data_IF_225726773456
#
_entry.id   IF_225726773456
#
_cell.length_a   1.000
_cell.length_b   1.000
_cell.length_c   1.000
_cell.angle_alpha   90.00
_cell.angle_beta   90.00
_cell.angle_gamma   90.00
#
_symmetry.space_group_name_H-M   'P 1'
#
loop_
_entity.id
_entity.type
_entity.pdbx_description
1 polymer ?
#
# COMPACT_ATOMS: atom_id res chain seq x y z
N UNK A 1 76.00 10.51 -18.42
CA UNK A 1 75.00 9.39 -17.69
C UNK A 1 73.94 10.66 -16.78
N UNK A 2 72.91 10.40 -16.87
CA UNK A 2 72.01 11.02 -16.55
C UNK A 2 71.07 10.99 -15.72
N UNK A 3 70.99 10.43 -14.71
CA UNK A 3 69.75 9.34 -13.53
C UNK A 3 68.34 10.08 -13.36
N UNK A 4 67.94 10.15 -14.00
CA UNK A 4 66.41 10.53 -13.97
C UNK A 4 65.82 9.63 -12.56
N UNK A 5 65.44 10.00 -11.13
CA UNK A 5 64.38 9.98 -10.28
C UNK A 5 63.21 9.89 -10.56
N UNK A 6 62.60 8.86 -10.48
CA UNK A 6 61.27 8.64 -10.95
C UNK A 6 60.61 9.12 -9.34
N UNK A 7 59.89 9.94 -9.53
CA UNK A 7 59.00 10.47 -8.26
C UNK A 7 58.01 9.30 -8.10
N UNK A 8 57.90 8.92 -7.07
CA UNK A 8 56.27 7.74 -6.65
C UNK A 8 55.41 8.55 -6.17
N UNK A 9 54.27 8.34 -7.10
CA UNK A 9 53.12 8.91 -7.01
C UNK A 9 52.56 7.95 -5.97
N UNK A 10 52.26 8.99 -4.62
CA UNK A 10 51.38 8.24 -3.56
C UNK A 10 49.84 8.15 -4.26
N UNK A 11 49.48 6.56 -4.10
CA UNK A 11 48.15 5.94 -4.40
C UNK A 11 47.24 6.57 -3.67
N UNK A 12 45.83 7.29 -3.94
CA UNK A 12 45.34 7.71 -2.92
C UNK A 12 44.41 6.32 -1.98
N UNK A 13 44.61 6.47 -0.90
CA UNK A 13 43.96 6.41 0.41
C UNK A 13 42.82 5.56 -0.16
N UNK A 14 42.32 4.05 -0.44
CA UNK A 14 40.77 3.72 -0.39
C UNK A 14 39.98 4.77 0.25
N UNK A 15 38.88 4.91 -0.21
CA UNK A 15 37.62 5.80 1.19
C UNK A 15 36.92 4.41 2.02
N UNK A 16 36.93 5.29 2.91
CA UNK A 16 36.98 4.18 4.13
C UNK A 16 35.77 4.66 4.14
N UNK A 17 35.08 2.92 4.61
CA UNK A 17 33.70 2.70 4.68
C UNK A 17 32.64 3.53 5.17
N UNK A 18 31.88 3.90 5.20
CA UNK A 18 30.42 4.55 5.81
C UNK A 18 30.35 4.22 7.12
N UNK A 19 30.74 5.13 8.14
CA UNK A 19 30.96 4.94 9.65
C UNK A 19 29.56 3.71 9.85
N UNK A 20 29.50 2.48 10.13
CA UNK A 20 28.44 1.49 10.74
C UNK A 20 27.38 1.98 11.34
N UNK A 21 25.98 2.51 10.70
CA UNK A 21 24.73 2.56 11.63
C UNK A 21 24.59 1.70 12.56
N UNK A 22 25.49 1.20 12.81
CA UNK A 22 25.20 0.87 14.29
C UNK A 22 25.22 2.07 15.17
N UNK A 23 23.90 2.36 15.03
CA UNK A 23 23.63 3.19 16.30
C UNK A 23 23.17 2.43 17.36
N UNK A 24 24.39 2.25 18.37
CA UNK A 24 24.21 1.81 19.97
C UNK A 24 22.87 2.06 20.62
N UNK A 25 21.97 1.18 20.32
CA UNK A 25 20.87 1.97 20.83
C UNK A 25 20.88 1.63 22.64
N UNK A 26 21.85 2.66 23.45
CA UNK A 26 21.75 2.32 24.50
C UNK A 26 20.82 2.08 25.75
N UNK A 27 20.91 1.51 26.43
CA UNK A 27 20.29 0.68 27.64
C UNK A 27 19.00 2.00 27.60
N UNK A 28 19.80 3.24 27.66
CA UNK A 28 18.99 4.12 28.39
C UNK A 28 17.70 4.55 27.21
N UNK A 29 17.91 4.29 25.78
CA UNK A 29 17.13 5.07 24.62
C UNK A 29 16.41 3.87 24.90
N UNK A 30 16.81 2.53 24.90
CA UNK A 30 15.41 1.49 25.06
C UNK A 30 14.70 1.40 26.17
N UNK A 31 15.16 1.82 27.31
CA UNK A 31 14.28 1.90 28.42
C UNK A 31 13.07 3.19 28.36
N UNK A 32 13.77 4.13 27.91
CA UNK A 32 12.66 5.17 27.30
C UNK A 32 11.65 5.08 26.03
N UNK A 33 12.14 4.05 24.82
CA UNK A 33 10.62 3.81 24.31
C UNK A 33 10.00 2.46 24.86
N UNK A 34 10.75 1.67 26.28
CA UNK A 34 9.87 0.96 26.31
C UNK A 34 8.84 1.61 27.39
N UNK A 35 9.12 2.50 28.21
CA UNK A 35 8.14 2.97 29.15
C UNK A 35 7.69 4.01 28.19
N UNK A 36 7.85 4.20 27.27
CA UNK A 36 6.77 5.33 26.35
C UNK A 36 5.68 4.26 26.09
N UNK A 37 6.01 2.82 25.20
CA UNK A 37 4.99 2.28 24.93
C UNK A 37 3.69 1.37 26.19
N UNK A 38 4.59 1.73 27.31
CA UNK A 38 4.09 1.31 28.55
C UNK A 38 2.75 2.37 28.80
N UNK A 39 3.28 3.60 28.63
CA UNK A 39 2.45 4.92 28.99
C UNK A 39 1.01 4.65 27.46
N UNK A 40 1.55 4.06 26.42
CA UNK A 40 0.96 4.22 25.47
C UNK A 40 -0.24 2.95 25.57
N UNK A 41 0.32 1.93 26.04
CA UNK A 41 -1.07 1.18 26.39
C UNK A 41 -1.82 1.24 27.56
N UNK A 42 -1.43 1.92 28.67
CA UNK A 42 -1.92 1.92 29.79
C UNK A 42 -3.38 3.07 29.29
N UNK A 43 -3.07 4.66 28.28
CA UNK A 43 -4.04 5.10 27.97
C UNK A 43 -4.49 4.22 26.91
N UNK A 44 -3.84 3.27 26.08
CA UNK A 44 -5.24 2.72 25.06
C UNK A 44 -6.24 1.48 25.68
N UNK A 45 -5.99 1.06 26.80
CA UNK A 45 -7.08 0.35 27.80
C UNK A 45 -7.71 1.52 28.80
N UNK A 46 -7.92 2.88 28.19
CA UNK A 46 -8.95 3.80 28.83
C UNK A 46 -9.67 4.23 27.80
N UNK A 47 -9.32 4.43 26.68
CA UNK A 47 -9.55 5.04 25.76
C UNK A 47 -10.00 3.98 24.35
N UNK A 48 -9.20 2.36 23.97
CA UNK A 48 -9.81 1.74 22.90
C UNK A 48 -9.08 2.67 21.88
N UNK A 49 -8.30 3.77 22.10
CA UNK A 49 -7.63 4.26 20.83
C UNK A 49 -6.36 3.64 20.59
N UNK A 50 -5.74 3.28 19.17
CA UNK A 50 -4.62 3.45 18.84
C UNK A 50 -4.20 4.69 18.72
N UNK A 51 -3.43 5.55 19.15
CA UNK A 51 -3.41 6.69 18.91
C UNK A 51 -2.01 7.96 18.33
N UNK A 52 -2.02 7.99 17.64
CA UNK A 52 -0.82 8.62 17.08
C UNK A 52 0.39 8.91 17.72
N UNK A 53 1.50 8.08 17.75
CA UNK A 53 2.51 8.34 18.47
C UNK A 53 3.22 9.59 18.22
N UNK A 54 3.13 10.83 18.47
CA UNK A 54 3.57 12.39 18.00
C UNK A 54 5.18 12.40 18.53
N UNK A 55 5.32 11.33 19.55
CA UNK A 55 7.06 11.44 20.29
C UNK A 55 7.52 10.50 19.04
N UNK A 56 7.26 9.82 18.76
CA UNK A 56 7.83 8.74 17.34
C UNK A 56 7.86 9.25 16.05
N UNK A 57 6.64 9.87 15.24
CA UNK A 57 6.37 10.79 13.77
C UNK A 57 6.68 12.00 13.88
N UNK A 58 6.71 12.75 15.69
CA UNK A 58 6.55 14.39 15.48
C UNK A 58 5.09 15.31 15.55
N UNK A 59 5.43 16.31 15.49
CA UNK A 59 3.75 17.07 15.55
C UNK A 59 3.35 16.44 14.67
N UNK A 60 2.49 16.91 15.02
CA UNK A 60 0.38 16.72 14.12
C UNK A 60 0.66 18.00 12.95
N UNK A 61 0.09 17.43 11.73
CA UNK A 61 0.49 18.72 10.62
C UNK A 61 -0.55 18.59 10.31
N UNK A 62 -1.69 17.47 10.30
CA UNK A 62 -3.12 18.01 9.27
C UNK A 62 -4.12 17.81 10.72
N UNK A 63 -5.32 17.65 10.32
CA UNK A 63 -6.09 17.04 11.10
C UNK A 63 -6.48 15.56 12.09
N UNK A 64 -5.96 15.70 13.11
CA UNK A 64 -6.83 14.06 13.72
C UNK A 64 -7.83 13.61 13.20
N UNK A 65 -7.98 12.90 13.17
CA UNK A 65 -9.34 12.05 12.77
C UNK A 65 -9.39 10.45 13.61
N UNK A 66 -10.31 10.36 13.92
CA UNK A 66 -10.56 8.45 14.64
C UNK A 66 -11.62 7.61 13.75
N UNK A 67 -10.99 6.46 13.52
CA UNK A 67 -11.63 5.59 12.52
C UNK A 67 -11.56 4.10 13.48
N UNK A 68 -13.10 3.81 13.43
CA UNK A 68 -13.34 2.49 14.55
C UNK A 68 -13.12 1.35 13.19
N UNK A 69 -12.50 0.23 13.98
CA UNK A 69 -11.60 -0.82 13.60
C UNK A 69 -12.06 -1.76 14.15
N UNK A 70 -12.71 -2.96 13.21
CA UNK A 70 -12.89 -4.61 13.68
C UNK A 70 -11.89 -5.25 14.76
N UNK A 71 -12.48 -5.81 15.88
CA UNK A 71 -12.09 -7.17 16.68
C UNK A 71 -10.56 -6.57 16.68
N UNK A 72 -10.30 -5.53 18.11
CA UNK A 72 -9.70 -6.08 18.73
C UNK A 72 -9.28 -7.41 20.04
N UNK A 73 -8.99 -8.17 19.53
CA UNK A 73 -9.35 -9.62 20.78
C UNK A 73 -8.70 -9.21 22.03
N UNK A 74 -9.34 -9.58 22.72
CA UNK A 74 -8.82 -9.63 24.19
C UNK A 74 -9.12 -7.98 25.01
N UNK A 75 -10.23 -6.98 24.17
CA UNK A 75 -9.95 -5.83 24.78
C UNK A 75 -11.35 -5.44 24.57
N UNK A 76 -12.17 -6.16 24.16
CA UNK A 76 -13.69 -5.46 23.68
C UNK A 76 -13.72 -5.95 22.35
N UNK A 77 -14.59 -5.37 21.33
CA UNK A 77 -15.08 -5.52 20.22
C UNK A 77 -15.02 -4.67 19.28
N UNK A 78 -14.50 -3.20 20.02
CA UNK A 78 -14.50 -1.86 19.73
C UNK A 78 -13.35 -0.88 19.66
N UNK A 79 -12.28 -0.81 18.90
CA UNK A 79 -11.29 -0.28 19.03
C UNK A 79 -11.14 0.95 18.24
N UNK A 80 -10.35 2.38 18.20
CA UNK A 80 -9.97 3.11 17.42
C UNK A 80 -8.57 3.41 16.47
N UNK A 81 -8.52 3.86 16.00
CA UNK A 81 -6.91 4.19 14.52
C UNK A 81 -7.34 5.94 15.28
N UNK A 82 -6.09 7.07 15.02
CA UNK A 82 -6.01 7.81 15.14
C UNK A 82 -5.23 8.12 14.16
N UNK A 83 -5.55 9.17 12.85
CA UNK A 83 -5.21 9.48 11.75
C UNK A 83 -4.26 11.06 12.00
N UNK A 84 -3.18 11.24 11.63
CA UNK A 84 -2.91 12.78 11.18
C UNK A 84 -3.33 12.58 9.44
N UNK A 85 -4.30 13.58 9.11
CA UNK A 85 -4.72 13.72 7.71
C UNK A 85 -3.16 13.83 6.98
N UNK A 86 -2.67 15.01 7.12
CA UNK A 86 -1.68 15.00 6.46
C UNK A 86 -0.10 14.06 6.10
N UNK A 87 -0.23 13.23 7.02
CA UNK A 87 0.35 12.18 6.62
C UNK A 87 -0.15 10.34 7.03
N UNK A 88 -1.13 10.64 6.12
CA UNK A 88 -2.12 9.91 5.47
C UNK A 88 -2.40 9.28 4.18
N UNK A 89 -1.86 8.74 3.69
CA UNK A 89 -2.31 7.93 2.15
C UNK A 89 -3.13 7.36 2.07
N UNK A 90 -4.18 7.38 1.15
CA UNK A 90 -5.34 6.44 0.48
C UNK A 90 -4.96 5.49 -0.55
N UNK A 91 -4.40 4.17 -0.32
CA UNK A 91 -3.83 3.47 -1.13
C UNK A 91 -5.09 2.67 -2.33
N UNK A 92 -5.38 3.06 -3.42
CA UNK A 92 -6.08 2.35 -4.46
C UNK A 92 -5.07 1.89 -4.87
N UNK A 93 -5.57 0.86 -4.90
CA UNK A 93 -4.45 -1.10 -5.32
C UNK A 93 -5.03 -1.41 -7.16
N UNK A 94 -4.42 -1.22 -7.65
CA UNK A 94 -4.68 -1.73 -9.59
C UNK A 94 -6.13 -2.26 -9.90
N UNK A 95 -6.52 -0.98 -9.28
CA UNK A 95 -8.15 -1.03 -10.17
C UNK A 95 -7.61 -0.63 -11.35
N UNK A 96 -7.72 -1.90 -12.49
CA UNK A 96 -7.31 -1.23 -13.54
C UNK A 96 -8.69 -2.06 -14.09
N UNK A 97 -8.30 -1.63 -15.47
CA UNK A 97 -9.60 -2.50 -16.86
C UNK A 97 -9.29 -3.91 -16.75
N UNK A 98 -7.59 -3.97 -16.73
CA UNK A 98 -7.33 -5.62 -16.64
C UNK A 98 -7.71 -6.52 -15.59
N UNK A 99 -7.95 -5.80 -14.20
CA UNK A 99 -8.37 -6.24 -13.06
C UNK A 99 -9.82 -6.30 -13.12
N UNK A 100 -10.94 -5.54 -13.40
CA UNK A 100 -11.83 -4.77 -13.19
C UNK A 100 -13.03 -4.98 -14.14
N UNK A 101 -12.24 -5.07 -15.32
CA UNK A 101 -12.91 -4.67 -16.84
C UNK A 101 -13.44 -6.15 -17.76
N UNK A 102 -14.13 -6.23 -18.42
CA UNK A 102 -14.03 -7.36 -19.59
C UNK A 102 -13.12 -7.19 -19.89
N UNK A 103 -12.63 -8.64 -20.78
CA UNK A 103 -11.89 -8.72 -21.76
C UNK A 103 -10.49 -8.25 -21.47
N UNK A 104 -10.39 -7.85 -19.58
CA UNK A 104 -8.96 -7.78 -19.26
C UNK A 104 -8.75 -8.96 -18.69
N UNK A 105 -7.28 -9.26 -18.04
CA UNK A 105 -6.68 -10.54 -17.61
C UNK A 105 -7.44 -11.30 -16.44
N UNK A 106 -8.31 -10.72 -15.38
CA UNK A 106 -8.94 -11.43 -14.88
C UNK A 106 -10.40 -12.50 -15.10
N UNK A 107 -10.76 -11.44 -16.51
CA UNK A 107 -11.75 -12.22 -17.13
C UNK A 107 -11.58 -13.27 -18.04
N UNK A 108 -10.10 -13.14 -18.97
CA UNK A 108 -9.63 -13.48 -19.51
C UNK A 108 -9.66 -15.39 -19.08
N UNK A 109 -8.45 -15.12 -17.80
CA UNK A 109 -8.65 -15.92 -16.96
C UNK A 109 -9.73 -16.55 -16.25
N UNK A 110 -10.66 -16.12 -16.85
CA UNK A 110 -12.07 -17.03 -16.74
C UNK A 110 -12.60 -17.05 -15.05
N UNK A 111 -12.20 -15.59 -14.23
CA UNK A 111 -12.67 -15.34 -12.75
C UNK A 111 -13.95 -14.91 -13.10
N UNK A 112 -14.60 -14.26 -11.91
CA UNK A 112 -15.83 -13.93 -11.73
C UNK A 112 -15.37 -12.43 -11.37
N UNK A 113 -15.64 -11.35 -12.42
CA UNK A 113 -15.48 -9.81 -12.50
C UNK A 113 -16.49 -9.34 -11.65
N UNK A 114 -17.48 -9.77 -11.22
CA UNK A 114 -18.44 -9.32 -9.97
C UNK A 114 -17.47 -9.09 -9.14
N UNK A 115 -16.93 -10.01 -8.46
CA UNK A 115 -16.06 -10.19 -6.96
C UNK A 115 -14.79 -9.17 -7.20
N UNK A 116 -13.92 -8.82 -8.49
CA UNK A 116 -13.34 -7.75 -8.61
C UNK A 116 -13.80 -6.68 -9.45
N UNK A 117 -14.89 -6.46 -9.26
CA UNK A 117 -15.38 -5.04 -9.43
C UNK A 117 -16.27 -4.51 -8.29
N UNK A 118 -16.94 -5.46 -7.62
CA UNK A 118 -17.58 -5.07 -5.94
C UNK A 118 -16.80 -3.65 -5.38
N UNK A 119 -15.70 -3.42 -4.87
CA UNK A 119 -15.16 -2.76 -4.86
C UNK A 119 -14.75 -1.05 -4.99
N UNK A 120 -15.40 -1.48 -6.87
CA UNK A 120 -15.59 -0.38 -7.19
C UNK A 120 -16.32 1.28 -6.32
N UNK A 121 -17.76 0.86 -6.03
CA UNK A 121 -18.44 2.07 -5.53
C UNK A 121 -17.68 2.60 -4.72
N UNK A 122 -17.55 1.45 -3.40
CA UNK A 122 -17.04 1.74 -1.74
C UNK A 122 -15.86 2.92 -1.63
N UNK A 123 -14.48 2.29 -3.08
CA UNK A 123 -13.26 3.26 -3.01
C UNK A 123 -14.02 4.90 -3.80
N UNK A 124 -14.73 4.79 -4.80
CA UNK A 124 -15.39 5.75 -5.06
C UNK A 124 -16.31 6.70 -4.16
N UNK A 125 -17.30 6.30 -3.54
CA UNK A 125 -17.21 6.98 -2.10
C UNK A 125 -16.10 7.34 -1.60
N UNK A 126 -15.21 6.76 -1.00
CA UNK A 126 -14.35 7.23 -0.27
C UNK A 126 -13.78 8.12 -0.88
N UNK A 127 -13.07 7.99 -2.11
CA UNK A 127 -12.04 9.14 -2.95
C UNK A 127 -13.26 10.58 -3.02
N UNK A 128 -14.19 10.70 -2.90
CA UNK A 128 -15.01 11.40 -3.10
C UNK A 128 -15.10 12.58 -1.99
N UNK A 129 -15.07 11.67 -1.10
CA UNK A 129 -14.70 12.30 0.75
C UNK A 129 -13.70 13.00 0.67
N UNK A 130 -12.46 11.92 0.45
CA UNK A 130 -10.93 12.62 0.10
C UNK A 130 -11.13 13.88 -0.55
N UNK A 131 -11.19 13.97 -1.93
CA UNK A 131 -11.26 15.00 -2.32
C UNK A 131 -11.83 16.03 -2.11
N UNK A 132 -12.73 15.98 -1.81
CA UNK A 132 -14.02 17.44 -1.20
C UNK A 132 -13.43 18.06 0.31
N UNK A 133 -11.82 17.68 0.50
CA UNK A 133 -11.31 18.84 1.60
C UNK A 133 -10.58 18.33 2.51
N UNK A 134 -10.08 17.00 2.24
CA UNK A 134 -8.75 16.58 3.16
C UNK A 134 -7.36 16.81 2.93
N UNK A 135 -6.35 16.50 3.83
CA UNK A 135 -4.93 16.51 3.30
C UNK A 135 -4.52 15.25 3.18
N UNK A 136 -5.47 14.34 3.24
CA UNK A 136 -5.28 13.01 3.07
C UNK A 136 -4.92 12.49 1.42
N UNK A 137 -3.70 11.86 1.36
CA UNK A 137 -2.86 12.01 -0.32
C UNK A 137 -3.39 10.71 -0.56
N UNK A 138 -3.74 10.62 -2.19
CA UNK A 138 -4.21 9.37 -2.73
C UNK A 138 -3.29 9.22 -3.58
N UNK A 139 -2.83 7.56 -3.82
CA UNK A 139 -1.89 7.12 -4.28
C UNK A 139 -2.55 5.83 -5.15
N UNK A 140 -2.59 6.08 -6.52
CA UNK A 140 -3.06 4.96 -7.13
C UNK A 140 -1.70 3.72 -7.77
N UNK A 141 -1.93 2.10 -7.55
CA UNK A 141 -0.69 1.43 -8.30
C UNK A 141 -1.62 0.82 -9.69
N UNK A 142 -0.41 0.78 -10.28
CA UNK A 142 -0.84 -0.18 -11.54
C UNK A 142 0.25 -1.07 -11.84
N UNK A 143 -0.46 -2.69 -11.99
CA UNK A 143 0.44 -3.95 -12.08
C UNK A 143 0.47 -3.91 -13.58
N UNK A 144 1.86 -3.81 -14.21
CA UNK A 144 2.12 -4.55 -15.52
C UNK A 144 3.76 -4.21 -15.94
N UNK A 145 4.03 -4.57 -16.98
CA UNK A 145 5.63 -4.99 -17.45
C UNK A 145 5.46 -3.90 -18.31
N UNK A 146 6.90 -3.42 -19.10
CA UNK A 146 7.21 -2.93 -19.78
C UNK A 146 7.11 -3.75 -21.30
N UNK A 147 6.77 -2.80 -22.50
CA UNK A 147 6.14 -3.09 -23.73
C UNK A 147 7.14 -4.82 -24.43
N UNK A 148 8.37 -4.42 -24.04
CA UNK A 148 8.73 -6.14 -24.50
C UNK A 148 9.11 -6.92 -23.38
N UNK A 149 8.18 -6.87 -22.50
CA UNK A 149 8.36 -7.74 -21.33
C UNK A 149 9.81 -8.14 -20.22
N UNK A 150 10.65 -7.52 -20.58
CA UNK A 150 12.01 -7.75 -19.83
C UNK A 150 11.96 -7.86 -18.55
N UNK A 151 11.00 -6.56 -18.00
CA UNK A 151 10.87 -7.16 -16.72
C UNK A 151 10.17 -8.19 -15.86
N UNK A 152 9.26 -8.90 -16.73
CA UNK A 152 8.46 -9.90 -16.76
C UNK A 152 9.23 -11.02 -16.31
N UNK A 153 8.98 -11.84 -15.05
CA UNK A 153 9.46 -12.95 -14.88
C UNK A 153 8.82 -14.02 -15.25
N UNK A 154 9.81 -14.92 -16.24
CA UNK A 154 9.29 -16.50 -17.26
C UNK A 154 8.50 -16.81 -16.55
N UNK A 155 7.96 -17.68 -15.47
CA UNK A 155 7.27 -18.62 -14.36
C UNK A 155 5.96 -17.34 -14.30
N UNK A 156 5.90 -16.09 -14.22
CA UNK A 156 4.81 -15.39 -13.95
C UNK A 156 4.39 -15.20 -15.96
N UNK A 157 4.91 -15.21 -16.74
CA UNK A 157 4.51 -15.44 -17.86
C UNK A 157 4.05 -16.61 -18.84
N UNK A 158 4.41 -17.79 -17.82
CA UNK A 158 4.29 -19.29 -18.33
C UNK A 158 3.02 -19.36 -17.61
N UNK A 159 3.20 -19.14 -16.70
CA UNK A 159 1.73 -19.65 -15.53
C UNK A 159 0.66 -18.76 -16.48
N UNK A 160 0.90 -17.57 -16.42
CA UNK A 160 -0.58 -17.35 -16.95
C UNK A 160 -1.25 -17.54 -18.58
N UNK A 161 -0.29 -17.87 -19.27
CA UNK A 161 -0.26 -18.44 -20.19
C UNK A 161 -1.20 -19.99 -20.22
N UNK A 162 -0.53 -20.64 -19.20
CA UNK A 162 -1.41 -22.01 -18.91
C UNK A 162 -2.76 -21.97 -18.66
N UNK A 163 -3.03 -21.10 -17.46
CA UNK A 163 -4.48 -20.82 -16.86
C UNK A 163 -4.90 -20.12 -18.26
N UNK A 164 -4.53 -19.30 -18.69
CA UNK A 164 -5.92 -18.64 -19.90
C UNK A 164 -5.96 -19.23 -21.38
N UNK A 165 -5.49 -20.64 -21.32
CA UNK A 165 -5.40 -21.76 -22.03
C UNK A 165 -4.96 -21.26 -23.32
N UNK A 166 -3.45 -20.58 -23.35
CA UNK A 166 -2.73 -20.22 -24.48
C UNK A 166 -2.77 -18.73 -24.39
N UNK A 167 -3.25 -18.00 -23.82
CA UNK A 167 -3.63 -16.33 -23.84
C UNK A 167 -2.90 -16.03 -22.60
N UNK A 168 -2.17 -15.17 -21.85
CA UNK A 168 -1.79 -14.66 -20.84
C UNK A 168 -0.83 -13.25 -21.40
N UNK A 169 -0.20 -12.92 -19.98
CA UNK A 169 0.30 -12.04 -19.81
C UNK A 169 1.49 -11.72 -20.77
N UNK A 170 1.32 -10.15 -21.95
CA UNK A 170 1.33 -9.86 -23.38
C UNK A 170 1.06 -10.30 -24.08
N UNK A 171 0.09 -11.01 -24.76
CA UNK A 171 -0.66 -11.53 -25.76
C UNK A 171 -2.25 -10.71 -25.58
N UNK A 172 -2.71 -10.34 -27.03
CA UNK A 172 -3.91 -9.46 -26.93
C UNK A 172 -5.04 -10.19 -27.08
N UNK A 173 -6.25 -10.51 -26.03
CA UNK A 173 -7.22 -11.44 -26.21
C UNK A 173 -8.32 -11.00 -27.75
N UNK A 174 -9.04 -12.04 -28.27
CA UNK A 174 -9.63 -11.93 -29.47
C UNK A 174 -10.55 -10.93 -28.99
N UNK A 175 -10.61 -10.00 -29.60
CA UNK A 175 -11.70 -8.95 -29.36
C UNK A 175 -11.07 -7.48 -27.84
N UNK A 176 -10.13 -8.00 -27.15
CA UNK A 176 -9.34 -7.49 -26.21
C UNK A 176 -9.38 -5.99 -26.55
N UNK A 177 -8.59 -5.24 -25.70
CA UNK A 177 -8.50 -3.74 -25.46
C UNK A 177 -7.13 -3.26 -25.75
N UNK A 178 -6.31 -4.32 -25.66
CA UNK A 178 -4.70 -4.20 -25.79
C UNK A 178 -4.51 -5.34 -25.49
N UNK A 179 -2.72 -5.91 -25.42
CA UNK A 179 -2.29 -7.03 -24.47
C UNK A 179 -2.22 -6.84 -22.84
N UNK A 180 -2.71 -7.88 -22.20
CA UNK A 180 -2.92 -8.01 -20.84
C UNK A 180 -1.35 -7.53 -19.88
N UNK A 181 -1.89 -6.87 -19.01
CA UNK A 181 -0.68 -6.48 -18.01
C UNK A 181 0.36 -6.04 -18.87
N UNK A 182 0.27 -5.24 -19.94
CA UNK A 182 1.09 -4.10 -20.68
C UNK A 182 1.22 -2.66 -20.50
N UNK A 183 2.41 -2.15 -20.08
CA UNK A 183 2.10 -0.45 -19.87
C UNK A 183 1.86 -0.13 -21.00
N UNK A 184 1.05 1.50 -21.08
CA UNK A 184 0.37 1.89 -21.99
C UNK A 184 -0.49 0.99 -22.80
N UNK A 185 -0.92 -0.04 -22.84
CA UNK A 185 -2.11 -0.67 -23.39
C UNK A 185 -3.78 -0.09 -22.48
N UNK A 186 -4.71 -0.25 -23.21
CA UNK A 186 -5.71 0.49 -22.55
C UNK A 186 -6.65 -0.35 -21.87
N UNK A 187 -6.15 -1.55 -21.48
CA UNK A 187 -6.73 -2.16 -20.51
C UNK A 187 -5.82 -2.20 -19.33
N UNK A 188 -4.54 -1.89 -19.45
CA UNK A 188 -3.49 -1.58 -18.43
C UNK A 188 -4.09 -0.56 -17.56
N UNK A 189 -4.79 0.72 -18.18
CA UNK A 189 -4.98 1.75 -17.04
C UNK A 189 -6.01 1.62 -16.15
N UNK A 190 -6.40 2.84 -15.18
CA UNK A 190 -6.77 2.77 -14.06
C UNK A 190 -8.29 2.73 -14.80
N UNK A 191 -9.52 2.31 -14.30
CA UNK A 191 -10.58 1.94 -14.40
C UNK A 191 -11.42 3.81 -14.42
N UNK A 192 -12.41 4.59 -15.48
CA UNK A 192 -12.63 5.36 -15.33
C UNK A 192 -13.62 6.01 -14.07
N UNK A 193 -14.37 4.93 -13.32
CA UNK A 193 -15.08 5.23 -12.23
C UNK A 193 -13.83 5.77 -11.22
N UNK A 194 -13.05 5.64 -11.36
CA UNK A 194 -11.77 5.34 -9.89
C UNK A 194 -10.32 6.64 -10.35
N UNK A 195 -10.07 7.08 -12.08
CA UNK A 195 -9.46 7.62 -12.72
C UNK A 195 -8.69 8.80 -11.45
N UNK A 196 -7.47 9.04 -11.42
CA UNK A 196 -6.61 9.16 -10.79
C UNK A 196 -7.47 11.46 -11.37
N UNK A 197 -7.47 12.43 -10.40
CA UNK A 197 -7.35 13.46 -10.89
C UNK A 197 -6.03 14.35 -10.54
N UNK A 198 -6.02 15.74 -11.25
CA UNK A 198 -4.59 16.97 -10.60
C UNK A 198 -4.33 16.90 -9.29
N UNK A 199 -3.18 16.16 -9.10
CA UNK A 199 -2.47 16.17 -7.57
C UNK A 199 -2.39 14.66 -6.79
N UNK A 200 -3.39 13.78 -7.62
CA UNK A 200 -3.49 12.07 -7.12
C UNK A 200 -1.78 11.91 -7.69
N UNK A 201 -1.53 10.73 -7.00
CA UNK A 201 -0.07 9.99 -7.67
C UNK A 201 -0.17 8.92 -8.46
N UNK A 202 0.08 8.27 -8.92
CA UNK A 202 0.24 7.13 -9.58
C UNK A 202 1.43 6.04 -9.59
N UNK A 203 1.67 4.83 -9.24
CA UNK A 203 2.83 4.39 -9.08
C UNK A 203 2.50 3.04 -9.59
N UNK A 204 3.32 2.68 -11.00
CA UNK A 204 3.83 1.58 -11.82
C UNK A 204 4.87 0.68 -10.61
N UNK A 205 3.95 -0.42 -11.06
CA UNK A 205 4.75 -1.96 -10.57
C UNK A 205 4.80 -3.09 -11.13
N UNK A 206 6.40 -3.84 -11.40
CA UNK A 206 5.83 -5.24 -12.25
C UNK A 206 5.53 -6.52 -11.26
N UNK A 207 5.20 -6.30 -10.10
CA UNK A 207 5.64 -7.53 -9.15
C UNK A 207 3.62 -6.98 -8.36
N UNK A 208 3.42 -7.52 -7.46
CA UNK A 208 1.96 -7.70 -6.56
C UNK A 208 2.43 -6.77 -5.39
N UNK A 209 4.10 -7.21 -4.95
CA UNK A 209 3.90 -6.27 -3.80
C UNK A 209 4.44 -4.48 -4.99
N UNK A 210 4.81 -3.31 -3.62
CA UNK A 210 5.33 -2.13 -4.63
C UNK A 210 6.64 -1.87 -3.78
N UNK A 211 6.83 -2.32 -2.42
CA UNK A 211 8.23 -1.76 -1.65
C UNK A 211 9.39 -2.57 -2.42
N UNK A 212 9.52 -3.18 -2.66
CA UNK A 212 11.11 -3.62 -3.62
C UNK A 212 10.60 -4.03 -5.42
N UNK A 213 9.64 -3.58 -6.23
CA UNK A 213 9.46 -3.00 -7.14
C UNK A 213 8.76 -1.91 -7.27
N UNK A 214 8.56 -0.97 -6.98
CA UNK A 214 8.41 0.41 -7.29
C UNK A 214 9.20 1.60 -6.38
N UNK A 215 8.64 2.81 -7.20
CA UNK A 215 9.10 3.89 -6.21
C UNK A 215 7.85 4.27 -5.12
N UNK A 216 7.44 3.30 -5.10
CA UNK A 216 6.24 3.80 -3.58
C UNK A 216 6.93 3.81 -2.08
N UNK A 217 8.01 2.80 -1.58
CA UNK A 217 8.67 3.66 -1.07
C UNK A 217 9.01 5.16 -0.32
N UNK A 218 9.56 5.00 -1.23
CA UNK A 218 10.98 6.77 -1.47
C UNK A 218 9.46 7.95 -1.51
N UNK A 219 8.47 7.32 -2.47
CA UNK A 219 7.59 8.31 -2.33
C UNK A 219 6.86 8.98 -0.74
N UNK A 220 6.05 7.27 -0.48
CA UNK A 220 5.68 7.93 0.94
C UNK A 220 6.64 8.65 2.10
N UNK A 221 7.86 8.11 1.56
CA UNK A 221 8.94 8.44 2.51
C UNK A 221 8.84 10.53 2.66
N UNK A 222 9.00 10.44 1.30
CA UNK A 222 9.44 12.06 1.36
C UNK A 222 8.12 13.16 1.16
N UNK A 223 6.74 12.31 1.22
CA UNK A 223 5.70 12.54 1.89
C UNK A 223 5.24 12.72 2.99
N UNK A 224 6.55 12.13 3.89
CA UNK A 224 6.28 11.71 5.77
C UNK A 224 5.05 11.43 5.77
N UNK A 225 4.66 10.30 4.98
CA UNK A 225 3.34 9.25 5.32
C UNK A 225 3.82 8.34 6.53
N UNK A 226 2.94 8.20 7.37
CA UNK A 226 2.72 7.08 8.31
C UNK A 226 1.92 6.27 8.85
N UNK A 227 0.30 6.25 8.11
CA UNK A 227 -0.64 5.68 8.22
C UNK A 227 -0.92 5.43 6.66
N UNK A 228 -1.58 4.06 6.16
CA UNK A 228 -2.10 3.71 5.00
C UNK A 228 -3.41 3.26 5.17
N UNK A 229 -3.84 3.73 4.08
CA UNK A 229 -5.65 3.41 4.36
C UNK A 229 -5.32 2.64 2.88
N UNK A 230 -5.98 1.10 2.98
CA UNK A 230 -5.32 0.17 1.78
C UNK A 230 -6.47 -0.32 1.42
N UNK A 231 -6.95 0.00 0.42
CA UNK A 231 -8.13 -0.79 -1.05
C UNK A 231 -7.64 -1.67 -1.88
N UNK A 232 -8.22 -2.04 -3.09
CA UNK A 232 -8.07 -2.00 -4.41
C UNK A 232 -8.02 -3.54 -4.52
N UNK A 233 -7.34 -4.41 -5.63
CA UNK A 233 -7.28 -5.92 -5.77
C UNK A 233 -6.38 -6.26 -6.18
N UNK A 234 -5.70 -7.55 -5.82
CA UNK A 234 -6.85 -8.85 -5.03
C UNK A 234 -6.34 -8.08 -3.35
N UNK A 235 -7.19 -8.94 -3.00
CA UNK A 235 -7.17 -8.71 -1.44
C UNK A 235 -5.94 -9.80 -0.72
N UNK A 236 -6.30 -10.69 -1.51
CA UNK A 236 -5.40 -12.05 -1.03
C UNK A 236 -3.73 -11.69 -2.07
N UNK A 237 -3.69 -11.23 -2.81
CA UNK A 237 -2.63 -11.02 -3.64
C UNK A 237 -1.85 -9.88 -3.61
N UNK A 238 -1.75 -8.58 -4.60
CA UNK A 238 -1.39 -6.94 -3.80
C UNK A 238 -1.52 -6.50 -3.60
N UNK A 239 -3.02 -6.20 -2.53
CA UNK A 239 -3.10 -5.57 -1.58
C UNK A 239 -2.83 -6.17 -0.42
N UNK A 240 -2.95 -7.43 0.09
CA UNK A 240 -1.92 -8.36 0.99
C UNK A 240 -0.47 -8.11 1.30
N UNK A 241 -0.13 -8.31 -0.04
CA UNK A 241 1.57 -7.82 -0.10
C UNK A 241 2.15 -6.74 0.11
N UNK A 242 1.24 -5.78 -0.60
CA UNK A 242 2.01 -4.36 -0.18
C UNK A 242 0.90 -3.89 1.48
N UNK A 243 0.61 -4.50 2.02
CA UNK A 243 -0.14 -4.32 3.13
C UNK A 243 1.21 -4.96 4.36
N UNK A 244 1.44 -5.99 3.93
CA UNK A 244 3.08 -6.67 5.16
C UNK A 244 4.28 -6.15 4.90
N UNK A 245 4.63 -5.79 3.01
CA UNK A 245 5.39 -4.75 2.96
C UNK A 245 5.76 -3.30 3.35
N UNK A 246 4.49 -2.63 3.49
CA UNK A 246 4.11 -1.41 4.50
C UNK A 246 4.05 -1.87 5.83
N UNK A 247 3.88 -3.11 7.01
CA UNK A 247 3.36 -3.18 8.15
C UNK A 247 5.03 -3.27 8.52
N UNK A 248 6.00 -3.77 7.85
CA UNK A 248 6.97 -4.65 7.96
C UNK A 248 8.23 -3.43 7.93
N UNK A 249 7.35 -2.34 6.94
CA UNK A 249 8.35 -0.76 7.35
C UNK A 249 8.16 0.17 7.86
N UNK A 250 7.00 0.06 9.03
CA UNK A 250 6.79 0.80 10.14
C UNK A 250 5.62 1.24 9.91
N UNK A 251 5.24 0.93 9.10
CA UNK A 251 3.54 1.80 8.46
C UNK A 251 2.33 1.20 9.45
N UNK A 252 1.33 2.33 9.93
CA UNK A 252 0.15 1.88 10.23
C UNK A 252 -1.13 1.39 8.79
N UNK A 253 -1.61 0.16 8.93
CA UNK A 253 -2.12 0.02 7.57
C UNK A 253 -3.53 -0.56 8.87
N UNK A 254 -4.48 -0.04 7.44
CA UNK A 254 -5.70 -0.14 8.06
C UNK A 254 -6.55 -0.03 6.51
N UNK A 255 -6.91 -1.21 6.48
CA UNK A 255 -7.79 -2.18 5.32
C UNK A 255 -9.59 -1.88 5.38
N UNK A 256 -9.29 -0.89 4.26
CA UNK A 256 -11.24 -1.24 3.79
C UNK A 256 -11.80 -2.30 3.32
N UNK A 257 -12.23 -3.42 3.99
CA UNK A 257 -13.14 -4.69 3.86
C UNK A 257 -14.05 -4.63 2.18
N UNK A 258 -14.76 -3.79 2.24
CA UNK A 258 -15.42 -3.54 1.38
C UNK A 258 -14.95 -2.90 0.15
N UNK A 259 -13.91 -2.00 0.25
CA UNK A 259 -12.95 -1.14 -0.69
C UNK A 259 -11.56 -2.28 -1.41
N UNK A 260 -12.58 -3.90 -0.84
CA UNK A 260 -11.08 -4.69 -1.56
C UNK A 260 -11.59 -5.89 -1.99
N UNK A 261 -11.44 -7.10 -2.81
CA UNK A 261 -11.88 -7.66 -3.27
C UNK A 261 -10.85 -8.75 -3.91
N UNK A 262 -11.18 -10.58 -3.99
CA UNK A 262 -10.13 -11.32 -4.65
C UNK A 262 -10.84 -11.75 -6.16
N UNK A 263 -9.86 -12.68 -6.43
CA UNK A 263 -10.83 -14.18 -7.25
C UNK A 263 -11.69 -15.10 -6.98
N UNK A 264 -11.35 -15.20 -5.64
CA UNK A 264 -12.06 -16.04 -4.98
C UNK A 264 -12.78 -15.68 -3.40
N UNK A 265 -13.71 -15.65 -3.09
CA UNK A 265 -14.68 -15.27 -2.14
C UNK A 265 -13.93 -16.04 -0.58
N UNK A 266 -13.34 -17.37 -0.92
CA UNK A 266 -13.15 -17.74 0.95
C UNK A 266 -11.58 -17.30 0.42
N UNK A 267 -10.56 -17.05 -0.31
CA UNK A 267 -9.50 -16.03 -0.35
C UNK A 267 -9.51 -14.74 -0.05
N UNK A 268 -10.57 -14.12 0.01
CA UNK A 268 -11.19 -12.64 0.50
C UNK A 268 -11.34 -13.00 1.94
N UNK A 269 -11.82 -14.17 2.18
CA UNK A 269 -12.42 -14.24 3.73
C UNK A 269 -10.87 -14.35 4.40
N UNK A 270 -10.09 -15.26 4.03
CA UNK A 270 -9.06 -15.97 4.93
C UNK A 270 -8.06 -14.63 5.00
N UNK A 271 -7.74 -13.83 4.17
CA UNK A 271 -6.86 -12.97 3.64
C UNK A 271 -7.14 -11.76 5.08
N UNK A 272 -8.72 -11.26 5.05
CA UNK A 272 -9.18 -10.78 5.90
C UNK A 272 -9.02 -11.18 7.18
N UNK A 273 -9.26 -12.67 7.66
CA UNK A 273 -8.89 -13.26 9.06
C UNK A 273 -7.25 -12.61 9.29
N UNK A 274 -6.66 -13.32 8.31
CA UNK A 274 -5.04 -13.03 8.95
C UNK A 274 -4.60 -11.77 9.05
N UNK A 275 -5.07 -10.50 8.44
CA UNK A 275 -4.84 -9.64 8.63
C UNK A 275 -5.23 -8.58 10.05
N UNK A 276 -6.49 -9.50 10.57
CA UNK A 276 -6.90 -9.49 12.04
C UNK A 276 -5.99 -10.18 13.03
N UNK A 277 -4.93 -11.57 12.41
CA UNK A 277 -4.90 -12.39 13.20
C UNK A 277 -4.00 -11.59 14.53
N UNK A 278 -3.81 -12.02 15.82
CA UNK A 278 -2.89 -11.20 16.63
C UNK A 278 -3.05 -10.10 17.38
N UNK A 279 -4.39 -9.57 17.06
CA UNK A 279 -4.84 -8.28 17.60
C UNK A 279 -4.61 -7.10 16.32
N UNK A 280 -4.20 -7.85 15.28
CA UNK A 280 -3.82 -6.73 13.82
C UNK A 280 -2.07 -6.91 13.48
N UNK A 281 -1.95 -8.26 13.38
CA UNK A 281 -0.19 -8.21 12.63
C UNK A 281 0.29 -7.52 11.52
N UNK A 282 -0.82 -7.37 10.94
CA UNK A 282 -0.56 -6.93 9.65
C UNK A 282 -0.98 -5.18 9.85
N UNK A 283 -2.17 -4.98 10.49
CA UNK A 283 -2.87 -3.92 10.64
C UNK A 283 -4.45 -3.95 10.75
N UNK A 284 -5.20 -3.04 10.66
CA UNK A 284 -6.08 -3.14 11.16
C UNK A 284 -7.89 -3.28 10.27
N UNK A 285 -8.86 -3.42 10.22
CA UNK A 285 -9.88 -4.05 8.69
C UNK A 285 -10.61 -3.04 9.48
N UNK A 286 -11.27 -2.39 8.67
CA UNK A 286 -12.91 -1.05 9.13
C UNK A 286 -13.46 -1.25 7.34
N UNK A 287 -14.00 -0.82 7.26
CA UNK A 287 -15.41 -0.19 5.99
C UNK A 287 -15.34 1.37 5.59
N UNK A 288 -15.62 1.23 4.30
CA UNK A 288 -15.57 2.57 3.81
C UNK A 288 -16.01 3.55 4.51
N UNK A 289 -17.54 2.99 4.52
CA UNK A 289 -18.65 3.77 5.32
C UNK A 289 -17.79 4.37 7.23
N UNK A 290 -17.36 3.93 7.92
CA UNK A 290 -16.45 3.80 8.94
C UNK A 290 -15.83 5.08 8.86
N UNK A 291 -14.92 4.70 7.93
CA UNK A 291 -13.73 5.69 7.35
C UNK A 291 -14.53 6.97 6.83
N UNK A 292 -15.28 7.17 6.41
CA UNK A 292 -16.01 8.58 5.95
C UNK A 292 -16.94 9.34 6.97
N UNK A 293 -16.84 8.66 7.73
CA UNK A 293 -17.53 8.93 9.38
C UNK A 293 -16.68 9.69 9.99
N UNK A 294 -15.09 8.96 10.10
CA UNK A 294 -14.30 9.28 10.97
C UNK A 294 -13.58 11.05 10.07
N UNK A 295 -13.50 10.65 8.91
CA UNK A 295 -13.30 11.97 8.18
C UNK A 295 -14.23 12.77 8.63
N UNK A 296 -15.43 13.21 8.12
CA UNK A 296 -16.41 13.90 8.19
C UNK A 296 -16.35 14.19 9.97
N UNK A 297 -16.28 13.50 10.85
CA UNK A 297 -16.16 14.00 12.56
C UNK A 297 -15.23 14.79 12.74
N UNK A 298 -14.03 15.35 11.82
CA UNK A 298 -12.50 15.96 11.75
C UNK A 298 -12.93 17.39 10.91
N UNK A 299 -13.46 17.16 9.90
CA UNK A 299 -13.81 17.73 8.97
C UNK A 299 -15.25 18.79 8.47
N UNK A 300 -16.19 18.40 9.37
CA UNK A 300 -17.58 19.09 9.16
C UNK A 300 -17.69 20.88 8.85
N UNK A 301 -16.66 21.78 9.28
CA UNK A 301 -16.36 23.15 9.19
C UNK A 301 -15.86 23.22 8.28
N UNK A 302 -16.09 23.19 7.01
CA UNK A 302 -15.50 23.70 5.64
C UNK A 302 -16.35 24.04 4.86
#
# INVERSE_FOLDING_TARGET
>A
MTTTKRKTVAQPSAPQPPPSSDTDFTSATRDAVLNRVEQDYEEFKKTRTFRYPTWLYGPIKGRLFKVEVEDCPKFGDTAYVEFDSARTAFLSIDMQVDFCGQKGYVDVMGYDLGLTSAPIKPIHYVLYNIRNGTDIKVIHTREGHVPDLSDAPYNKILRSKIIGNGVGIGDTPNGGLGRLLVRGEKNWDIIDDLYPVPGEYVVDKAGKGAFGQSNLPLLLKNLGITHLVVTGITTDVCVHTIMREANDSGYWCVLLKDGTGATDYGNYQAAIKQIKMQGGVFGWVTDSKRFVEGIKSAFKNK
#
